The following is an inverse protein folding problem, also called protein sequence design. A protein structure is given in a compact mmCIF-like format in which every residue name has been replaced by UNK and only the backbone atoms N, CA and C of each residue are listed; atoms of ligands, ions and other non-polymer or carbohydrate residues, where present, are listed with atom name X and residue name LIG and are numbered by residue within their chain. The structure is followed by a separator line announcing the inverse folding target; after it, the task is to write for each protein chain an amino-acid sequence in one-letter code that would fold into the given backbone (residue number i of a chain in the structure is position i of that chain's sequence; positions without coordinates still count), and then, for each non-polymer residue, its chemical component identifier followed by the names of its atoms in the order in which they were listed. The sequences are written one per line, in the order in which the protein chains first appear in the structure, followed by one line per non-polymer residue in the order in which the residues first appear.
data_IF_092187139753
#
_entry.id   IF_092187139753
#
_cell.length_a   1.000
_cell.length_b   1.000
_cell.length_c   1.000
_cell.angle_alpha   90.00
_cell.angle_beta   90.00
_cell.angle_gamma   90.00
#
_symmetry.space_group_name_H-M   'P 1'
#
loop_
_entity.id
_entity.type
_entity.pdbx_description
1 polymer ?
#
# COMPACT_ATOMS: atom_id res chain seq x y z
N UNK A 1 6.33 7.58 23.22
CA UNK A 1 7.01 7.91 21.85
C UNK A 1 5.59 7.71 21.19
N UNK A 2 5.85 9.30 20.29
CA UNK A 2 4.54 9.95 19.94
C UNK A 2 4.96 9.39 18.18
N UNK A 3 3.83 8.60 17.52
CA UNK A 3 3.88 8.11 16.17
C UNK A 3 2.70 8.91 15.55
N UNK A 4 2.89 9.72 14.30
CA UNK A 4 2.29 10.27 13.70
C UNK A 4 0.97 8.99 12.35
N UNK A 5 0.03 8.85 12.83
CA UNK A 5 -0.56 8.36 12.10
C UNK A 5 -0.11 7.89 9.68
N UNK A 6 0.22 9.28 9.76
CA UNK A 6 1.05 9.22 7.95
C UNK A 6 1.81 8.56 8.19
N UNK A 7 2.92 8.34 9.11
CA UNK A 7 3.96 6.94 8.92
C UNK A 7 3.21 5.59 8.39
N UNK A 8 2.82 5.31 8.99
CA UNK A 8 1.73 3.98 8.69
C UNK A 8 1.25 4.14 6.95
N UNK A 9 0.96 4.89 6.20
CA UNK A 9 0.54 6.00 5.25
C UNK A 9 1.57 5.67 4.16
N UNK A 10 2.87 6.19 4.64
CA UNK A 10 4.19 6.14 3.83
C UNK A 10 4.39 4.63 3.91
N UNK A 11 4.28 4.05 4.59
CA UNK A 11 4.89 2.75 4.24
C UNK A 11 3.98 1.83 3.33
N UNK A 12 2.85 2.22 3.46
CA UNK A 12 1.73 1.76 2.88
C UNK A 12 2.00 1.79 0.93
N UNK A 13 2.26 3.16 1.10
CA UNK A 13 2.60 4.01 -0.61
C UNK A 13 3.57 3.36 -1.14
N UNK A 14 5.50 3.71 0.14
CA UNK A 14 6.34 3.02 -0.48
C UNK A 14 6.47 1.40 -0.75
N UNK A 15 5.23 0.58 -0.15
CA UNK A 15 5.27 -0.86 -0.27
C UNK A 15 4.61 -0.87 -1.85
N UNK A 16 3.61 -0.25 -2.28
CA UNK A 16 3.06 -0.12 -3.47
C UNK A 16 3.91 0.53 -4.67
N UNK A 17 4.23 1.47 -4.21
CA UNK A 17 5.35 2.20 -5.21
C UNK A 17 6.33 1.33 -6.15
N UNK A 18 6.86 0.36 -4.53
CA UNK A 18 8.16 -0.29 -5.03
C UNK A 18 7.77 -1.99 -5.84
N UNK A 19 6.34 -2.15 -5.24
CA UNK A 19 5.65 -3.49 -6.40
C UNK A 19 5.08 -3.12 -7.16
N UNK A 20 5.15 -1.33 -7.91
CA UNK A 20 4.36 -1.13 -9.52
C UNK A 20 6.09 -0.81 -9.78
N UNK A 21 6.93 -0.47 -9.43
CA UNK A 21 8.27 -0.23 -10.11
C UNK A 21 8.75 -1.63 -11.00
N UNK A 22 8.73 -2.66 -9.76
CA UNK A 22 9.14 -3.95 -10.38
C UNK A 22 7.78 -4.38 -11.09
N UNK A 23 6.61 -4.38 -10.82
CA UNK A 23 6.02 -5.07 -11.95
C UNK A 23 6.01 -4.91 -13.56
N UNK A 24 6.31 -3.06 -13.58
CA UNK A 24 6.04 -2.51 -14.50
C UNK A 24 7.75 -3.30 -15.87
N UNK A 25 9.01 -2.84 -14.49
CA UNK A 25 10.26 -3.27 -14.55
C UNK A 25 10.08 -4.74 -15.76
N UNK A 26 9.17 -5.84 -14.96
CA UNK A 26 9.00 -7.24 -15.34
C UNK A 26 8.28 -7.41 -16.77
N UNK A 27 6.96 -6.03 -16.95
CA UNK A 27 6.42 -6.07 -18.07
C UNK A 27 7.19 -5.77 -18.94
N UNK A 28 8.29 -4.62 -18.83
CA UNK A 28 8.88 -4.09 -19.65
C UNK A 28 9.97 -5.04 -20.31
N UNK A 29 10.87 -5.79 -19.70
CA UNK A 29 11.72 -6.99 -19.63
C UNK A 29 10.88 -8.08 -21.13
N UNK A 30 9.62 -8.41 -20.16
CA UNK A 30 8.79 -9.64 -20.87
C UNK A 30 8.52 -9.06 -22.26
N UNK A 31 8.48 -7.91 -22.74
CA UNK A 31 8.03 -6.81 -23.87
C UNK A 31 9.52 -7.16 -24.62
N UNK A 32 10.38 -6.57 -24.15
CA UNK A 32 11.74 -6.56 -24.40
C UNK A 32 13.00 -7.66 -25.56
N UNK A 33 12.58 -8.24 -23.94
CA UNK A 33 13.90 -9.81 -24.05
C UNK A 33 12.70 -11.20 -24.47
N UNK A 34 11.51 -10.99 -24.06
CA UNK A 34 11.12 -12.51 -25.03
C UNK A 34 10.20 -12.76 -23.52
N UNK A 35 9.18 -13.40 -23.12
CA UNK A 35 8.74 -13.95 -22.15
C UNK A 35 8.42 -15.98 -22.58
N UNK A 36 9.00 -16.29 -21.07
CA UNK A 36 9.00 -17.92 -20.92
C UNK A 36 7.62 -18.46 -21.69
N UNK A 37 6.90 -17.80 -20.68
CA UNK A 37 5.14 -18.26 -21.23
C UNK A 37 4.44 -16.85 -21.43
N UNK A 38 3.48 -17.31 -22.37
CA UNK A 38 2.14 -15.93 -22.33
C UNK A 38 1.60 -15.52 -21.35
N UNK A 39 1.27 -16.68 -20.39
CA UNK A 39 0.36 -16.80 -18.75
C UNK A 39 0.71 -16.04 -18.29
N UNK A 40 2.66 -15.44 -17.84
CA UNK A 40 3.37 -14.95 -17.17
C UNK A 40 2.77 -13.67 -17.57
N UNK A 41 3.35 -13.40 -18.89
CA UNK A 41 2.50 -11.92 -19.38
C UNK A 41 1.01 -11.54 -18.62
N UNK A 42 0.32 -12.32 -18.70
CA UNK A 42 -1.34 -12.16 -18.72
C UNK A 42 -1.33 -12.02 -16.97
N UNK A 43 -0.56 -12.79 -16.33
CA UNK A 43 -0.98 -12.83 -14.48
C UNK A 43 -0.08 -10.96 -14.23
N UNK A 44 1.25 -11.29 -14.93
CA UNK A 44 1.70 -9.50 -14.58
C UNK A 44 0.97 -8.51 -15.04
N UNK A 45 -0.27 -8.45 -15.83
CA UNK A 45 -1.00 -7.32 -15.99
C UNK A 45 -1.88 -7.46 -14.91
N UNK A 46 -2.20 -8.53 -15.03
CA UNK A 46 -3.43 -9.00 -14.26
C UNK A 46 -3.05 -8.43 -12.66
N UNK A 47 -1.79 -8.61 -12.14
CA UNK A 47 -1.13 -7.71 -11.00
C UNK A 47 -1.57 -6.08 -10.75
N UNK A 48 -0.57 -5.79 -12.23
CA UNK A 48 -0.97 -4.48 -12.25
C UNK A 48 -2.42 -4.00 -11.94
N UNK A 49 -3.28 -3.93 -12.62
CA UNK A 49 -4.36 -3.87 -12.70
C UNK A 49 -5.30 -3.83 -11.45
N UNK A 50 -5.20 -5.38 -10.75
CA UNK A 50 -5.56 -5.57 -9.59
C UNK A 50 -5.10 -4.68 -8.49
N UNK A 51 -3.59 -3.98 -8.54
CA UNK A 51 -2.73 -2.79 -7.31
C UNK A 51 -3.31 -1.90 -7.79
N UNK A 52 -3.51 -1.42 -8.98
CA UNK A 52 -4.23 0.13 -9.31
C UNK A 52 -5.58 0.22 -9.42
N UNK A 53 -6.85 -0.75 -9.10
CA UNK A 53 -7.55 -0.84 -8.65
C UNK A 53 -8.18 -0.97 -7.20
N UNK A 54 -6.98 -1.71 -6.36
CA UNK A 54 -6.67 -1.57 -4.98
C UNK A 54 -6.37 -0.17 -4.64
N UNK A 55 -5.42 0.12 -4.94
CA UNK A 55 -4.95 1.70 -4.50
C UNK A 55 -6.29 2.57 -5.18
N UNK A 56 -6.82 2.83 -6.03
CA UNK A 56 -8.11 3.87 -6.42
C UNK A 56 -9.30 3.20 -5.19
N UNK A 57 -9.71 1.82 -4.97
CA UNK A 57 -10.90 1.53 -3.47
C UNK A 57 -10.40 2.58 -2.66
N UNK A 58 -9.25 1.97 -2.01
CA UNK A 58 -8.69 2.63 -0.75
C UNK A 58 -8.27 4.18 -0.80
N UNK A 59 -8.17 4.61 -2.17
CA UNK A 59 -8.37 5.93 -2.07
C UNK A 59 -9.68 6.80 -1.11
N UNK A 60 -10.45 6.40 -1.67
CA UNK A 60 -11.88 6.19 -1.24
C UNK A 60 -12.14 6.83 0.30
N UNK A 61 -11.13 5.74 1.46
CA UNK A 61 -11.33 5.30 2.71
C UNK A 61 -10.42 6.10 2.95
N UNK A 62 -9.25 6.05 2.49
CA UNK A 62 -8.08 6.79 3.25
C UNK A 62 -7.90 8.76 3.22
N UNK A 63 -9.19 8.66 1.79
CA UNK A 63 -8.61 10.38 1.95
C UNK A 63 -9.62 10.98 2.98
N UNK A 64 -10.38 10.17 3.54
CA UNK A 64 -11.52 10.73 4.61
C UNK A 64 -10.69 10.76 6.32
N UNK A 65 -9.45 10.41 6.31
CA UNK A 65 -8.64 9.80 7.34
C UNK A 65 -8.06 11.55 7.65
N UNK A 66 -8.22 11.85 9.13
CA UNK A 66 -7.33 13.10 9.65
C UNK A 66 -5.92 12.38 10.16
N UNK A 67 -4.71 12.86 9.19
CA UNK A 67 -3.70 12.11 8.90
C UNK A 67 -2.72 13.01 10.04
N UNK A 68 -3.05 14.12 11.10
CA UNK A 68 -2.45 14.87 12.15
C UNK A 68 -2.40 13.87 13.53
N UNK A 69 -3.21 12.85 13.46
CA UNK A 69 -3.51 12.18 14.53
C UNK A 69 -2.41 11.24 15.03
N UNK A 70 -2.07 11.51 16.34
CA UNK A 70 -1.18 10.57 16.85
C UNK A 70 -1.39 9.84 17.67
N UNK A 71 -0.69 8.88 17.93
CA UNK A 71 -0.55 7.30 18.97
C UNK A 71 0.44 7.63 19.87
N UNK A 72 0.01 7.96 21.06
CA UNK A 72 1.14 7.53 21.71
C UNK A 72 1.28 5.99 22.59
N UNK A 73 2.20 5.13 22.16
CA UNK A 73 2.44 3.86 22.07
C UNK A 73 2.44 3.26 23.55
N UNK A 74 3.00 4.32 24.44
CA UNK A 74 2.73 3.41 26.01
C UNK A 74 1.61 4.02 27.05
N UNK A 75 0.55 4.98 26.14
CA UNK A 75 -0.31 5.20 26.82
C UNK A 75 -1.07 4.07 27.58
N UNK A 76 -0.75 4.30 28.90
CA UNK A 76 -1.40 2.85 29.70
C UNK A 76 -2.41 3.56 30.60
N UNK A 77 -3.29 4.81 30.09
CA UNK A 77 -4.68 5.04 30.87
C UNK A 77 -6.10 4.36 30.60
N UNK A 78 -5.70 3.25 31.78
CA UNK A 78 -6.58 2.47 32.42
C UNK A 78 -7.36 3.25 33.39
N UNK A 79 -8.13 4.22 33.30
CA UNK A 79 -8.45 5.02 33.95
C UNK A 79 -10.54 4.09 34.12
N UNK A 80 -10.43 2.89 34.67
CA UNK A 80 -11.59 2.44 34.50
C UNK A 80 -12.06 2.88 36.11
N UNK A 81 -13.14 4.36 36.46
CA UNK A 81 -13.53 4.76 37.30
C UNK A 81 -14.94 4.26 37.70
N UNK A 82 -15.41 3.27 38.17
CA UNK A 82 -16.96 3.11 38.99
C UNK A 82 -17.35 4.20 39.68
N UNK A 83 -18.02 4.79 39.19
CA UNK A 83 -18.60 6.17 40.48
C UNK A 83 -19.64 5.10 41.26
#
# INVERSE_FOLDING_TARGET
MEITLSAFLFLYLLFIAAFLFFSFFNLFHMIRFGFVSPLAYVVTVGYIIVTLLALFISYFYIAQVDWTYTFNLFDSSSSFSIE
#
